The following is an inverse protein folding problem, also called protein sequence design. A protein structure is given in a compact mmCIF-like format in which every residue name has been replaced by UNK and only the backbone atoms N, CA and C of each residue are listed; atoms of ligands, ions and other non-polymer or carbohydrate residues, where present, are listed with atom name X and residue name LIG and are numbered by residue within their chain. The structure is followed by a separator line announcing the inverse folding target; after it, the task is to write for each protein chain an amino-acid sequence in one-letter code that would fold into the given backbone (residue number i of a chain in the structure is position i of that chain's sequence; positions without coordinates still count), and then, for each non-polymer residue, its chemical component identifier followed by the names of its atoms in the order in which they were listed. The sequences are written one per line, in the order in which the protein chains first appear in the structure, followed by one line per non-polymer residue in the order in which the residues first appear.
data_IF_458428689879
#
_entry.id   IF_458428689879
#
_cell.length_a   1.000
_cell.length_b   1.000
_cell.length_c   1.000
_cell.angle_alpha   90.00
_cell.angle_beta   90.00
_cell.angle_gamma   90.00
#
_symmetry.space_group_name_H-M   'P 1'
#
loop_
_entity.id
_entity.type
_entity.pdbx_description
1 polymer ?
#
# COMPACT_ATOMS: atom_id res chain seq x y z
N UNK A 1 7.87 29.07 -0.08
CA UNK A 1 6.16 29.18 0.40
C UNK A 1 4.94 28.07 -0.29
N UNK A 2 5.39 27.12 0.16
CA UNK A 2 4.47 25.86 -0.94
C UNK A 2 2.78 25.77 0.40
N UNK A 3 2.29 25.24 -0.72
CA UNK A 3 0.41 24.72 0.07
C UNK A 3 0.96 23.66 0.82
N UNK A 4 -0.14 23.84 2.04
CA UNK A 4 0.02 22.44 3.04
C UNK A 4 -0.85 22.18 3.33
N UNK A 5 -1.60 20.81 3.41
CA UNK A 5 -2.00 20.12 4.05
C UNK A 5 -2.49 19.91 5.72
N UNK A 6 -3.57 19.99 6.24
CA UNK A 6 -3.67 19.55 8.11
C UNK A 6 -4.80 18.15 8.01
N UNK A 7 -4.12 17.30 8.00
CA UNK A 7 -4.52 15.90 8.29
C UNK A 7 -5.12 16.26 9.75
N UNK A 8 -6.64 15.72 10.20
CA UNK A 8 -7.22 16.57 11.47
C UNK A 8 -7.59 14.61 11.52
N UNK A 9 -7.04 14.12 12.94
CA UNK A 9 -7.21 12.52 13.52
C UNK A 9 -8.00 12.79 14.91
N UNK A 10 -9.25 12.33 14.92
CA UNK A 10 -9.59 12.23 16.36
C UNK A 10 -9.18 11.49 17.59
N UNK A 11 -8.65 11.79 18.15
CA UNK A 11 -8.03 10.59 19.15
C UNK A 11 -8.78 9.56 19.48
N UNK A 12 -10.61 9.77 19.24
CA UNK A 12 -11.51 8.55 20.06
C UNK A 12 -11.23 7.60 19.00
N UNK A 13 -10.79 7.81 17.80
CA UNK A 13 -10.85 6.68 16.90
C UNK A 13 -9.73 5.76 16.45
N UNK A 14 -8.49 6.11 17.67
CA UNK A 14 -7.44 5.22 17.86
C UNK A 14 -7.32 4.99 19.29
N UNK A 15 -6.85 3.77 19.24
CA UNK A 15 -7.06 2.68 20.08
C UNK A 15 -6.10 2.81 21.66
N UNK A 16 -4.87 3.16 20.55
CA UNK A 16 -3.94 3.47 21.44
C UNK A 16 -2.73 5.00 21.21
N UNK A 17 -3.62 6.42 21.59
CA UNK A 17 -2.90 7.46 20.91
C UNK A 17 -1.76 7.22 21.07
N UNK A 18 -1.09 6.71 22.31
CA UNK A 18 0.72 7.20 22.79
C UNK A 18 1.62 6.15 21.85
N UNK A 19 0.99 5.23 21.34
CA UNK A 19 1.63 4.61 20.69
C UNK A 19 1.65 4.61 19.20
N UNK A 20 0.28 5.34 18.61
CA UNK A 20 0.17 5.86 17.43
C UNK A 20 1.41 6.81 17.13
N UNK A 21 1.49 7.80 18.38
CA UNK A 21 2.19 8.86 18.36
C UNK A 21 3.67 8.48 18.63
N UNK A 22 4.16 7.81 18.75
CA UNK A 22 5.51 7.18 18.87
C UNK A 22 5.83 6.49 17.98
N UNK A 23 4.40 6.11 17.31
CA UNK A 23 4.96 4.79 16.06
C UNK A 23 4.95 6.33 14.56
N UNK A 24 4.32 7.48 14.78
CA UNK A 24 4.10 8.15 13.86
C UNK A 24 5.56 9.38 14.15
N UNK A 25 6.41 9.13 15.31
CA UNK A 25 7.58 10.02 15.51
C UNK A 25 8.17 9.38 14.79
N UNK A 26 8.71 7.70 14.80
CA UNK A 26 9.52 7.37 14.13
C UNK A 26 9.94 7.12 12.86
N UNK A 27 8.84 7.25 12.22
CA UNK A 27 8.73 7.13 10.94
C UNK A 27 9.16 8.95 10.29
N UNK A 28 8.59 9.84 10.90
CA UNK A 28 8.91 11.30 11.00
C UNK A 28 10.15 11.84 11.07
N UNK A 29 10.33 11.16 12.24
CA UNK A 29 12.34 10.91 12.27
C UNK A 29 13.68 10.84 10.89
N UNK A 30 12.50 9.68 10.47
CA UNK A 30 13.73 9.30 8.97
C UNK A 30 13.14 9.50 7.59
N UNK A 31 13.43 10.66 7.00
CA UNK A 31 12.86 11.05 5.87
C UNK A 31 13.37 10.05 4.76
N UNK A 32 12.68 9.70 4.20
CA UNK A 32 12.99 8.82 2.26
C UNK A 32 11.86 9.91 1.14
N UNK A 33 13.20 9.90 0.49
CA UNK A 33 12.38 10.11 -0.64
C UNK A 33 10.90 10.27 -1.36
N UNK A 34 10.70 8.82 -1.04
CA UNK A 34 9.26 8.28 -1.43
C UNK A 34 8.02 8.10 0.01
N UNK A 35 8.61 8.23 0.45
CA UNK A 35 7.64 8.38 1.55
C UNK A 35 7.24 10.60 1.59
N UNK A 36 5.85 11.01 1.64
CA UNK A 36 5.02 12.16 2.27
C UNK A 36 5.81 12.58 3.19
N UNK A 37 6.82 13.94 3.38
CA UNK A 37 7.35 14.50 4.14
C UNK A 37 6.31 14.78 4.82
N UNK A 38 6.85 14.85 6.32
CA UNK A 38 5.28 15.53 7.72
C UNK A 38 6.48 17.03 8.21
N UNK A 39 5.76 18.07 7.62
CA UNK A 39 6.79 18.93 8.13
C UNK A 39 6.53 19.35 9.70
N UNK A 40 5.23 19.27 10.34
CA UNK A 40 5.71 19.18 12.05
C UNK A 40 4.16 18.44 12.15
N UNK A 41 3.64 17.86 13.48
CA UNK A 41 2.87 17.56 14.20
C UNK A 41 2.26 18.19 15.68
N UNK A 42 1.11 18.13 15.60
CA UNK A 42 0.35 18.09 17.38
C UNK A 42 -0.91 17.86 17.46
N UNK A 43 -1.00 18.39 18.55
CA UNK A 43 -2.30 17.56 19.73
C UNK A 43 -2.99 18.54 20.43
N UNK A 44 -3.68 18.54 20.10
CA UNK A 44 -4.65 19.15 21.20
C UNK A 44 -5.81 17.71 22.10
N UNK A 45 -6.64 18.06 22.86
CA UNK A 45 -7.32 17.24 24.25
C UNK A 45 -8.19 16.36 23.04
N UNK A 46 -8.68 16.46 22.13
CA UNK A 46 -9.31 15.64 20.97
C UNK A 46 -8.83 15.58 19.50
N UNK A 47 -7.83 15.98 19.19
CA UNK A 47 -7.10 15.68 18.34
C UNK A 47 -5.74 15.70 17.88
N UNK A 48 -5.38 14.84 16.79
CA UNK A 48 -3.89 15.00 16.36
C UNK A 48 -3.94 15.97 15.25
N UNK A 49 -2.96 16.48 14.73
CA UNK A 49 -3.14 17.14 13.80
C UNK A 49 -1.39 16.61 12.87
N UNK A 50 -1.36 16.81 11.63
CA UNK A 50 -0.35 16.72 10.84
C UNK A 50 0.01 17.27 9.13
N UNK A 51 0.93 17.83 9.76
CA UNK A 51 1.20 18.96 8.80
C UNK A 51 1.92 18.94 7.34
N UNK A 52 1.96 18.86 5.96
CA UNK A 52 2.36 18.30 4.74
C UNK A 52 2.19 18.79 3.64
N UNK A 53 2.94 18.39 2.79
CA UNK A 53 2.91 19.48 1.46
C UNK A 53 1.67 19.22 0.81
N UNK A 54 1.43 20.16 0.10
CA UNK A 54 0.02 19.75 -0.43
C UNK A 54 0.55 19.31 -2.01
N UNK A 55 -0.03 17.66 -2.50
CA UNK A 55 0.94 17.46 -3.80
C UNK A 55 -0.82 17.60 -4.89
N UNK A 56 -0.22 18.13 -5.40
CA UNK A 56 -1.55 18.93 -6.49
C UNK A 56 -2.24 17.85 -7.55
N UNK A 57 -1.23 17.04 -8.01
CA UNK A 57 -1.94 16.23 -9.10
C UNK A 57 -2.74 14.23 -8.22
N UNK A 58 -2.17 14.84 -6.88
CA UNK A 58 -3.35 13.87 -6.20
C UNK A 58 -2.76 12.89 -5.92
N UNK A 59 -3.61 11.65 -5.65
CA UNK A 59 -3.17 10.28 -5.71
C UNK A 59 -3.42 9.66 -6.77
N UNK A 60 -2.27 8.46 -6.52
CA UNK A 60 -2.00 6.96 -8.09
C UNK A 60 -3.82 6.72 -8.24
N UNK A 61 -4.56 6.35 -7.73
CA UNK A 61 -5.91 6.69 -7.92
C UNK A 61 -7.26 7.61 -8.95
N UNK A 62 -6.52 8.77 -8.32
CA UNK A 62 -7.31 10.39 -9.00
C UNK A 62 -6.69 9.63 -10.65
N UNK A 63 -5.76 9.59 -10.82
CA UNK A 63 -4.67 9.44 -11.40
C UNK A 63 -5.19 7.96 -12.85
N UNK A 64 -5.72 7.12 -12.51
CA UNK A 64 -5.71 6.11 -12.98
C UNK A 64 -7.71 6.22 -13.09
N UNK A 65 -7.89 6.93 -12.66
CA UNK A 65 -9.21 7.45 -12.82
C UNK A 65 -9.88 8.27 -14.16
N UNK A 66 -8.83 9.05 -14.45
CA UNK A 66 -8.65 10.32 -15.35
C UNK A 66 -8.29 9.96 -16.97
N UNK A 67 -6.49 9.22 -16.40
CA UNK A 67 -6.20 8.63 -17.67
C UNK A 67 -5.36 6.82 -17.46
N UNK A 68 -4.87 6.20 -18.50
CA UNK A 68 -4.50 5.22 -18.49
C UNK A 68 -3.03 5.34 -18.52
N UNK A 69 -2.18 4.76 -17.57
CA UNK A 69 -0.98 4.81 -17.25
C UNK A 69 -0.21 3.98 -18.36
N UNK A 70 1.16 4.25 -18.76
CA UNK A 70 1.77 3.33 -19.79
C UNK A 70 2.43 2.23 -18.35
N UNK A 71 2.71 0.98 -19.06
CA UNK A 71 3.75 0.19 -18.60
C UNK A 71 4.71 0.74 -17.95
N UNK A 72 5.59 1.90 -18.25
CA UNK A 72 6.97 2.20 -17.78
C UNK A 72 6.38 3.22 -16.49
N UNK A 73 5.61 4.02 -16.72
CA UNK A 73 5.15 4.97 -15.62
C UNK A 73 4.61 4.24 -14.51
N UNK A 74 3.74 2.88 -14.86
CA UNK A 74 3.30 2.07 -13.61
C UNK A 74 4.64 1.38 -12.77
N UNK A 75 5.99 1.04 -13.54
CA UNK A 75 6.91 0.23 -12.97
C UNK A 75 7.56 1.43 -12.38
N UNK A 76 7.67 2.36 -12.83
CA UNK A 76 8.42 3.55 -12.38
C UNK A 76 7.92 4.02 -11.17
N UNK A 77 6.54 4.29 -10.75
CA UNK A 77 5.70 4.52 -9.38
C UNK A 77 5.74 3.50 -8.85
N UNK A 78 6.06 2.00 -9.30
CA UNK A 78 5.40 0.98 -8.24
C UNK A 78 7.05 0.80 -7.23
N UNK A 79 8.05 0.82 -8.31
CA UNK A 79 9.93 1.20 -7.79
C UNK A 79 9.69 2.41 -6.41
N UNK A 80 9.41 3.83 -6.93
CA UNK A 80 9.24 4.34 -6.36
C UNK A 80 8.20 4.18 -4.88
N UNK A 81 6.92 3.89 -4.93
CA UNK A 81 6.72 3.36 -3.31
C UNK A 81 7.23 2.15 -2.58
N UNK A 82 7.24 1.70 -3.72
CA UNK A 82 8.08 0.23 -2.83
C UNK A 82 9.46 0.44 -2.21
N UNK A 83 10.54 1.86 -2.53
CA UNK A 83 11.33 2.17 -2.18
C UNK A 83 11.21 2.90 -0.80
N UNK A 84 9.73 3.42 -0.79
CA UNK A 84 9.48 4.07 0.63
C UNK A 84 9.19 3.24 1.46
N UNK A 85 8.22 2.25 0.68
CA UNK A 85 7.55 0.68 1.95
C UNK A 85 9.29 0.08 2.55
N UNK A 86 10.19 -0.34 1.35
CA UNK A 86 10.94 -0.71 2.20
C UNK A 86 11.93 -0.13 3.24
N UNK A 87 11.99 0.96 3.03
CA UNK A 87 12.31 1.90 4.39
C UNK A 87 11.76 2.02 5.23
N UNK A 88 10.51 2.09 5.39
CA UNK A 88 9.39 1.85 6.52
C UNK A 88 9.65 0.11 7.20
N UNK A 89 10.01 -1.00 6.10
CA UNK A 89 10.00 -2.06 6.71
C UNK A 89 11.68 -1.69 7.72
N UNK A 90 12.56 -1.61 6.97
CA UNK A 90 13.74 -1.17 7.59
C UNK A 90 13.89 -0.65 8.80
N UNK A 91 13.03 0.06 9.14
CA UNK A 91 12.63 0.65 10.54
C UNK A 91 11.48 -0.22 11.82
N UNK A 92 11.16 -1.39 11.69
CA UNK A 92 10.47 -2.50 12.00
C UNK A 92 9.23 -2.41 12.22
N UNK A 93 8.58 -1.72 11.10
CA UNK A 93 7.41 -0.83 11.03
C UNK A 93 6.64 -1.58 9.77
N UNK A 94 5.51 -2.05 10.16
CA UNK A 94 4.48 -2.57 8.86
C UNK A 94 3.48 -1.55 8.68
N UNK A 95 2.87 -0.63 7.19
CA UNK A 95 1.79 0.03 6.95
C UNK A 95 0.82 -0.34 6.61
N UNK A 96 0.27 -1.40 6.87
CA UNK A 96 -0.98 -1.90 6.82
C UNK A 96 -2.46 -1.54 5.44
N UNK A 97 -1.77 -0.19 5.41
CA UNK A 97 -2.80 0.13 4.34
C UNK A 97 -2.38 0.86 2.72
N UNK A 98 -1.69 -0.49 1.98
CA UNK A 98 -1.03 -0.07 0.73
C UNK A 98 -2.33 0.02 -0.02
N UNK A 99 -2.55 1.24 -1.13
CA UNK A 99 -3.31 0.91 -2.18
C UNK A 99 -2.63 2.65 -2.59
N UNK A 100 -3.90 2.46 -4.23
CA UNK A 100 -3.47 3.66 -4.66
C UNK A 100 -4.09 4.89 -4.56
N UNK A 101 -4.71 4.93 -3.50
CA UNK A 101 -5.52 6.13 -2.53
C UNK A 101 -4.19 6.89 -1.73
N UNK A 102 -3.27 5.85 -1.50
CA UNK A 102 -2.74 6.48 -0.49
C UNK A 102 -0.87 6.35 -0.94
N UNK A 103 -1.24 6.52 -2.49
CA UNK A 103 -0.16 6.86 -3.06
C UNK A 103 -0.09 8.29 -3.65
N UNK A 104 0.45 9.48 -3.00
CA UNK A 104 0.29 10.70 -3.87
C UNK A 104 1.36 11.32 -5.07
N UNK A 105 1.38 11.74 -5.78
CA UNK A 105 1.90 11.66 -6.91
C UNK A 105 2.90 13.65 -6.58
N UNK A 106 3.84 14.00 -6.38
CA UNK A 106 4.47 15.12 -6.66
C UNK A 106 4.65 15.88 -8.34
N UNK A 107 4.33 17.25 -8.26
CA UNK A 107 4.88 18.02 -9.52
C UNK A 107 5.86 17.59 -10.26
N UNK A 108 6.95 17.04 -9.79
CA UNK A 108 8.11 16.28 -10.32
C UNK A 108 7.63 14.65 -10.72
N UNK A 109 6.35 14.47 -10.96
CA UNK A 109 5.72 12.93 -11.34
C UNK A 109 6.55 11.95 -10.27
N UNK A 110 6.80 11.99 -9.13
CA UNK A 110 6.92 11.08 -8.20
C UNK A 110 6.37 10.57 -7.39
N UNK A 111 6.44 9.22 -7.09
CA UNK A 111 5.08 8.37 -6.05
C UNK A 111 5.68 8.27 -4.51
N UNK A 112 5.10 9.13 -3.60
CA UNK A 112 5.22 9.25 -2.27
C UNK A 112 4.30 8.26 -1.68
N UNK A 113 4.26 7.26 -0.67
CA UNK A 113 3.39 6.34 0.18
C UNK A 113 3.01 7.22 1.24
N UNK A 114 2.10 7.46 2.03
CA UNK A 114 1.14 8.31 2.50
C UNK A 114 0.43 7.65 3.60
N UNK A 115 0.03 8.19 4.29
CA UNK A 115 -0.80 7.75 5.08
C UNK A 115 -0.49 6.35 6.38
N UNK A 116 0.37 7.05 7.23
CA UNK A 116 0.60 6.10 8.35
C UNK A 116 -0.19 5.95 9.15
N UNK A 117 -1.35 5.83 9.35
CA UNK A 117 -2.69 6.17 10.44
C UNK A 117 -2.49 4.65 10.88
N UNK A 118 -2.33 3.47 10.12
CA UNK A 118 -2.67 2.28 10.51
C UNK A 118 -0.88 1.35 10.49
N UNK A 119 0.01 1.65 10.43
CA UNK A 119 1.23 1.64 10.39
C UNK A 119 1.46 1.15 12.56
N UNK A 120 1.98 -0.26 11.94
CA UNK A 120 2.08 -0.51 13.60
C UNK A 120 4.00 -0.88 14.06
N UNK A 121 4.87 -1.21 15.18
CA UNK A 121 5.82 -1.55 14.92
C UNK A 121 5.77 -3.32 14.98
N UNK A 122 6.92 -3.67 14.65
CA UNK A 122 7.15 -5.10 14.46
C UNK A 122 7.86 -5.37 16.29
N UNK A 123 7.15 -6.64 16.82
CA UNK A 123 8.34 -7.10 17.78
C UNK A 123 9.81 -7.63 17.32
N UNK A 124 10.11 -8.60 18.26
CA UNK A 124 11.80 -9.31 18.08
C UNK A 124 11.50 -10.11 16.73
N UNK A 125 10.33 -10.81 16.91
CA UNK A 125 10.13 -11.91 15.44
C UNK A 125 9.97 -11.26 14.25
N UNK A 126 9.24 -10.48 14.42
CA UNK A 126 8.83 -9.34 13.17
C UNK A 126 7.42 -9.70 13.22
N UNK A 127 6.43 -9.92 13.78
CA UNK A 127 5.07 -9.59 13.96
C UNK A 127 4.92 -8.68 14.33
N UNK A 128 3.67 -7.94 14.14
CA UNK A 128 2.85 -6.88 14.65
C UNK A 128 1.44 -7.35 14.31
N UNK A 129 0.46 -6.68 15.49
CA UNK A 129 -0.91 -6.99 15.53
C UNK A 129 -1.62 -6.00 15.39
N UNK A 130 -2.15 -5.28 13.69
CA UNK A 130 -3.09 -4.46 14.46
C UNK A 130 -4.12 -4.38 14.43
N UNK A 131 -4.82 -3.46 15.47
CA UNK A 131 -6.00 -3.53 16.62
C UNK A 131 -7.13 -3.37 15.75
N UNK A 132 -7.12 -2.71 14.58
CA UNK A 132 -8.43 -2.66 13.56
C UNK A 132 -7.71 -2.61 12.08
N UNK A 133 -8.30 -3.28 11.02
CA UNK A 133 -8.60 -3.82 9.68
C UNK A 133 -9.46 -2.91 9.08
N UNK A 134 -9.41 -1.61 8.75
CA UNK A 134 -10.41 -0.89 7.96
C UNK A 134 -10.67 -1.38 7.07
N UNK A 135 -9.68 -1.80 5.67
CA UNK A 135 -9.76 -2.28 4.69
C UNK A 135 -10.77 -3.13 4.23
N UNK A 136 -11.67 -3.30 2.99
CA UNK A 136 -12.32 -4.02 2.41
C UNK A 136 -11.11 -4.61 1.94
N UNK A 137 -9.85 -4.16 1.23
CA UNK A 137 -8.88 -5.39 0.58
C UNK A 137 -7.91 -5.56 1.60
N UNK A 138 -7.73 -6.83 1.87
CA UNK A 138 -7.15 -7.88 3.09
C UNK A 138 -6.07 -9.16 2.13
N UNK A 139 -5.02 -9.24 2.64
CA UNK A 139 -4.53 -10.63 2.42
C UNK A 139 -5.35 -11.68 2.99
N UNK A 140 -4.97 -12.77 2.83
CA UNK A 140 -5.39 -14.01 3.11
C UNK A 140 -4.96 -14.33 4.51
N UNK A 141 -3.78 -13.84 4.85
CA UNK A 141 -3.81 -14.50 6.36
C UNK A 141 -4.75 -14.03 7.53
N UNK A 142 -5.11 -12.60 7.17
CA UNK A 142 -6.35 -11.52 7.78
C UNK A 142 -7.16 -12.73 8.69
N UNK A 143 -7.67 -13.68 7.87
CA UNK A 143 -8.57 -15.27 8.33
C UNK A 143 -8.21 -15.87 9.32
N UNK A 144 -6.99 -16.07 9.01
CA UNK A 144 -5.98 -17.38 9.76
C UNK A 144 -4.85 -17.18 11.09
N UNK A 145 -4.45 -15.75 11.18
CA UNK A 145 -3.78 -15.26 11.70
C UNK A 145 -3.90 -14.09 12.63
N UNK A 146 -3.40 -13.71 13.93
CA UNK A 146 -3.90 -12.55 14.27
C UNK A 146 -2.24 -11.60 14.48
N UNK A 147 -1.25 -12.94 13.99
CA UNK A 147 0.43 -11.93 13.51
C UNK A 147 0.08 -11.99 12.24
N UNK A 148 0.60 -10.78 11.84
CA UNK A 148 1.50 -10.14 11.11
C UNK A 148 2.33 -10.11 10.66
N UNK A 149 2.92 -10.18 9.07
CA UNK A 149 4.67 -9.90 9.07
C UNK A 149 4.43 -8.90 8.07
N UNK A 150 5.77 -8.65 7.15
CA UNK A 150 5.70 -7.75 6.35
C UNK A 150 5.28 -7.95 4.79
N UNK A 151 5.01 -9.10 4.72
CA UNK A 151 4.56 -10.01 3.84
C UNK A 151 2.96 -9.67 4.08
N UNK A 152 2.32 -8.89 4.45
CA UNK A 152 0.77 -8.10 4.33
C UNK A 152 1.25 -6.45 3.38
N UNK A 153 1.98 -6.30 3.52
CA UNK A 153 2.46 -5.27 2.42
C UNK A 153 2.80 -5.39 1.33
N UNK A 154 3.34 -6.52 1.53
CA UNK A 154 3.83 -6.69 0.28
C UNK A 154 2.43 -7.55 -0.64
N UNK A 155 1.55 -8.22 0.13
CA UNK A 155 0.41 -8.56 -0.54
C UNK A 155 -0.75 -7.32 -1.40
N UNK A 156 -1.04 -6.17 -0.31
CA UNK A 156 -1.52 -5.55 -1.06
C UNK A 156 -1.13 -4.22 -1.76
N UNK A 157 0.63 -4.11 -1.95
CA UNK A 157 1.46 -3.67 -2.75
C UNK A 157 0.83 -4.52 -4.18
N UNK A 158 1.23 -5.95 -4.25
CA UNK A 158 0.91 -6.66 -5.00
C UNK A 158 -0.68 -6.22 -6.02
N UNK A 159 -1.43 -6.01 -4.99
CA UNK A 159 -3.17 -6.12 -5.09
C UNK A 159 -2.64 -4.05 -6.01
N UNK A 160 -2.57 -3.50 -5.11
CA UNK A 160 -1.96 -1.96 -5.58
C UNK A 160 -1.59 -2.38 -7.10
N UNK A 161 -0.44 -3.01 -7.77
CA UNK A 161 0.13 -3.36 -8.94
C UNK A 161 -1.38 -3.99 -9.78
N UNK A 162 -1.60 -4.42 -9.95
CA UNK A 162 -2.85 -5.57 -10.30
C UNK A 162 -3.46 -4.79 -10.82
N UNK A 163 -4.09 -3.65 -9.91
CA UNK A 163 -5.04 -2.50 -10.11
C UNK A 163 -4.60 -1.26 -10.99
N UNK A 164 -3.41 -0.82 -10.82
CA UNK A 164 -3.13 -0.27 -11.97
C UNK A 164 -2.55 -0.72 -13.45
N UNK A 165 -2.21 -1.56 -13.12
CA UNK A 165 -1.97 -2.51 -14.56
C UNK A 165 -3.64 -2.98 -15.39
N UNK A 166 -4.31 -3.01 -14.88
CA UNK A 166 -5.72 -3.94 -15.15
C UNK A 166 -6.81 -2.21 -15.31
N UNK A 167 -6.63 -1.33 -14.42
CA UNK A 167 -7.21 0.26 -14.60
C UNK A 167 -8.45 -0.42 -13.58
N UNK A 168 -8.63 0.34 -12.79
CA UNK A 168 -10.23 0.24 -11.84
C UNK A 168 -11.28 -0.37 -12.21
N UNK A 169 -11.53 0.03 -13.43
CA UNK A 169 -12.80 -0.82 -14.04
C UNK A 169 -12.76 -2.32 -13.93
N UNK A 170 -11.92 -2.56 -14.51
CA UNK A 170 -11.99 -4.20 -14.87
C UNK A 170 -11.45 -4.69 -13.29
N UNK A 171 -11.22 -4.05 -12.38
CA UNK A 171 -10.97 -5.04 -10.54
C UNK A 171 -12.10 -4.49 -10.41
N UNK A 172 -13.13 -3.38 -10.49
CA UNK A 172 -14.40 -3.23 -9.84
C UNK A 172 -15.19 -4.35 -10.08
N UNK A 173 -15.61 -4.80 -11.87
CA UNK A 173 -16.09 -5.51 -12.25
C UNK A 173 -16.02 -6.98 -11.56
N UNK A 174 -14.72 -7.18 -11.01
CA UNK A 174 -14.54 -8.56 -10.24
C UNK A 174 -15.06 -8.49 -9.23
N UNK A 175 -15.78 -7.49 -8.41
CA UNK A 175 -15.92 -7.09 -7.07
C UNK A 175 -17.31 -7.07 -6.91
N UNK A 176 -17.88 -6.63 -8.23
CA UNK A 176 -19.41 -7.02 -8.44
C UNK A 176 -19.89 -8.35 -8.69
N UNK A 177 -19.20 -9.62 -8.92
CA UNK A 177 -19.73 -10.59 -8.98
C UNK A 177 -19.95 -11.76 -7.66
N UNK A 178 -19.30 -11.33 -6.60
CA UNK A 178 -19.77 -11.67 -5.71
C UNK A 178 -20.99 -11.29 -4.92
N UNK A 179 -21.96 -12.44 -4.57
CA UNK A 179 -23.35 -12.17 -3.90
C UNK A 179 -23.10 -11.65 -2.50
N UNK A 180 -22.19 -12.11 -1.86
CA UNK A 180 -22.32 -11.90 -0.50
C UNK A 180 -20.85 -11.26 0.36
N UNK A 181 -20.52 -10.96 1.02
CA UNK A 181 -19.80 -11.09 2.13
C UNK A 181 -18.70 -12.21 2.03
N UNK A 182 -19.77 -13.43 2.22
CA UNK A 182 -18.78 -14.59 2.44
C UNK A 182 -18.26 -15.22 1.15
N UNK A 183 -18.56 -15.22 0.20
CA UNK A 183 -18.44 -15.44 -1.20
C UNK A 183 -17.03 -14.75 -1.49
N UNK A 184 -16.83 -13.36 -0.96
CA UNK A 184 -16.03 -12.58 -1.52
C UNK A 184 -14.59 -12.78 -0.60
N UNK A 185 -15.12 -12.83 0.84
CA UNK A 185 -13.72 -13.87 1.53
C UNK A 185 -13.30 -14.98 1.18
N UNK A 186 -14.54 -15.90 0.98
CA UNK A 186 -13.82 -17.40 0.88
C UNK A 186 -12.88 -17.05 -0.73
N UNK A 187 -13.43 -16.45 -1.54
CA UNK A 187 -12.49 -15.67 -3.20
C UNK A 187 -11.34 -15.26 -2.46
N UNK A 188 -10.88 -14.44 -1.40
CA UNK A 188 -9.66 -14.17 -0.92
C UNK A 188 -8.75 -15.30 -0.44
N UNK A 189 -9.34 -15.75 0.66
CA UNK A 189 -9.07 -17.38 0.99
C UNK A 189 -8.63 -18.22 -0.20
N UNK A 190 -9.28 -18.82 -0.83
CA UNK A 190 -8.93 -19.86 -2.15
C UNK A 190 -7.84 -19.06 -3.22
N UNK A 191 -7.51 -17.65 -3.13
CA UNK A 191 -6.98 -17.13 -4.40
C UNK A 191 -7.77 -17.03 -5.56
N UNK A 192 -8.43 -17.34 -5.94
CA UNK A 192 -9.91 -16.55 -6.65
C UNK A 192 -10.22 -14.95 -6.97
N UNK A 193 -9.41 -14.10 -5.94
CA UNK A 193 -9.67 -12.94 -6.29
C UNK A 193 -8.23 -12.25 -5.54
N UNK A 194 -7.48 -11.37 -6.43
CA UNK A 194 -7.32 -10.89 -7.93
C UNK A 194 -7.93 -12.58 -8.55
N UNK A 195 -8.51 -12.19 -9.60
CA UNK A 195 -8.30 -13.31 -11.13
C UNK A 195 -7.07 -12.76 -11.31
N UNK A 196 -6.16 -13.86 -10.94
CA UNK A 196 -4.85 -13.92 -11.34
C UNK A 196 -4.38 -13.76 -13.03
N UNK A 197 -5.08 -14.56 -13.60
CA UNK A 197 -4.71 -15.01 -14.96
C UNK A 197 -5.80 -14.13 -15.78
N UNK A 198 -6.25 -12.85 -15.44
CA UNK A 198 -6.98 -11.86 -16.17
C UNK A 198 -6.32 -10.67 -15.98
N UNK A 199 -5.44 -10.35 -17.07
CA UNK A 199 -4.29 -9.39 -17.71
C UNK A 199 -5.08 -8.85 -18.40
N UNK A 200 -5.23 -7.43 -18.54
CA UNK A 200 -4.93 -6.98 -20.26
C UNK A 200 -4.22 -7.36 -20.99
N UNK A 201 -4.50 -7.63 -22.57
CA UNK A 201 -3.36 -7.63 -23.13
C UNK A 201 -2.07 -7.45 -23.71
N UNK A 202 -1.63 -6.49 -23.51
CA UNK A 202 -1.00 -5.68 -23.69
C UNK A 202 -0.04 -5.58 -22.10
N UNK A 203 0.19 -6.30 -21.24
CA UNK A 203 0.49 -6.39 -20.17
C UNK A 203 1.29 -7.50 -20.19
N UNK A 204 3.03 -7.39 -19.85
CA UNK A 204 3.82 -8.33 -20.47
C UNK A 204 3.31 -9.37 -19.29
N UNK A 205 4.06 -10.59 -20.40
CA UNK A 205 4.09 -12.06 -19.19
C UNK A 205 5.08 -11.94 -17.68
N UNK A 206 6.43 -11.16 -18.16
CA UNK A 206 7.09 -10.90 -17.17
C UNK A 206 6.49 -10.04 -16.00
N UNK A 207 5.92 -9.60 -16.25
CA UNK A 207 5.36 -8.43 -15.03
C UNK A 207 3.99 -8.84 -14.67
N UNK A 208 3.03 -9.46 -15.03
CA UNK A 208 1.98 -10.69 -14.99
C UNK A 208 2.56 -11.60 -13.47
N UNK A 209 3.57 -12.54 -13.84
CA UNK A 209 4.41 -13.28 -12.74
C UNK A 209 4.66 -12.79 -11.51
N UNK A 210 5.63 -11.43 -11.84
CA UNK A 210 6.10 -10.61 -10.84
C UNK A 210 5.05 -10.45 -9.50
N UNK A 211 4.07 -10.02 -10.46
CA UNK A 211 2.89 -9.20 -9.63
C UNK A 211 2.15 -10.52 -8.90
N UNK A 212 1.83 -11.78 -9.43
CA UNK A 212 1.34 -13.19 -9.38
C UNK A 212 2.08 -13.50 -7.70
N UNK A 213 3.35 -13.95 -8.04
CA UNK A 213 4.14 -13.65 -6.72
C UNK A 213 3.92 -13.14 -5.80
N UNK A 214 3.62 -11.62 -5.61
CA UNK A 214 2.94 -10.82 -4.20
C UNK A 214 1.92 -11.27 -3.88
N UNK A 215 0.86 -11.67 -4.87
CA UNK A 215 -0.43 -12.42 -4.69
C UNK A 215 -0.81 -13.36 -4.06
N UNK A 216 0.50 -13.89 -3.83
CA UNK A 216 -0.07 -15.48 -3.80
C UNK A 216 -0.83 -15.53 -2.17
N UNK A 217 -1.66 -16.60 -2.22
CA UNK A 217 -1.78 -17.51 -1.14
C UNK A 217 -1.04 -17.26 0.42
N UNK A 218 -0.19 -18.44 0.25
CA UNK A 218 1.08 -18.75 0.51
C UNK A 218 1.91 -17.47 0.93
N UNK A 219 2.19 -17.50 2.61
CA UNK A 219 3.30 -16.12 2.39
C UNK A 219 4.59 -16.69 1.70
N UNK A 220 5.05 -17.54 2.01
CA UNK A 220 6.46 -17.99 1.95
C UNK A 220 6.72 -18.40 0.37
N UNK A 221 5.65 -18.16 -0.35
CA UNK A 221 5.84 -18.23 -1.89
C UNK A 221 5.70 -16.47 -2.69
N UNK A 222 5.39 -15.70 -1.65
CA UNK A 222 5.66 -14.37 -2.00
C UNK A 222 7.28 -13.69 -2.04
N UNK A 223 7.32 -12.94 -2.47
CA UNK A 223 8.55 -11.91 -2.69
C UNK A 223 9.07 -12.14 -0.69
N UNK A 224 10.58 -12.56 -1.07
CA UNK A 224 10.54 -12.69 0.41
C UNK A 224 11.07 -11.04 1.54
N UNK A 225 10.81 -10.29 0.60
CA UNK A 225 11.08 -8.90 1.34
C UNK A 225 10.79 -7.42 -0.36
N UNK A 226 10.87 -6.35 0.30
CA UNK A 226 10.24 -5.04 -0.81
C UNK A 226 11.47 -5.14 -2.15
N UNK A 227 13.01 -5.36 -1.42
CA UNK A 227 14.39 -5.18 -2.43
C UNK A 227 13.84 -6.29 -3.54
N UNK A 228 13.79 -7.44 -2.94
CA UNK A 228 13.85 -8.01 -4.03
C UNK A 228 12.94 -8.21 -4.99
N UNK A 229 11.77 -7.94 -4.76
CA UNK A 229 10.38 -7.51 -5.70
C UNK A 229 10.91 -6.32 -6.27
N UNK A 230 11.49 -5.23 -5.69
CA UNK A 230 12.19 -3.60 -6.41
C UNK A 230 12.98 -4.14 -7.93
N UNK A 231 13.80 -5.36 -7.20
CA UNK A 231 15.10 -5.78 -8.40
C UNK A 231 14.31 -6.45 -9.92
N UNK A 232 13.14 -7.37 -9.02
CA UNK A 232 12.55 -7.95 -10.15
C UNK A 232 12.03 -6.74 -11.33
N UNK A 233 11.05 -5.92 -10.43
CA UNK A 233 10.47 -4.93 -11.45
C UNK A 233 11.60 -4.00 -12.54
N UNK A 234 12.91 -3.98 -12.10
CA UNK A 234 13.84 -2.81 -12.66
C UNK A 234 14.55 -3.91 -14.17
N UNK A 235 14.19 -5.37 -13.99
CA UNK A 235 14.57 -6.15 -15.02
C UNK A 235 13.51 -6.20 -15.97
N UNK A 236 12.52 -5.59 -15.99
CA UNK A 236 11.21 -5.30 -16.89
C UNK A 236 11.71 -4.66 -17.89
N UNK A 237 11.96 -5.45 -19.35
CA UNK A 237 12.53 -4.95 -20.46
C UNK A 237 10.96 -4.46 -21.15
N UNK A 238 11.45 -3.26 -21.48
CA UNK A 238 10.33 -2.03 -22.38
C UNK A 238 10.25 -2.90 -23.61
N UNK A 239 9.05 -3.99 -24.37
CA UNK A 239 8.87 -4.10 -25.49
C UNK A 239 8.01 -3.29 -26.22
#
# INVERSE_FOLDING_TARGET
DGEIVIKKIEKSKIVNSTEYYEEAKKLYASSHSNLVKVNYGCSDADFIYIAMPYYSKGSLKKIVSEKNLTIREIIRFSIQFLSGLHHIHSKGLIHFDIKPDNILISDNNEAHLSDFGLTKGMNSFGFANPEQIYSKQVPPEVFSSTDKTIHYDIYLSGLTLYRLLNGENHFHNQLTRFKSQDDYINAIKTGHFPDRNSYLAHIPLKLQRIVNTALNINIEDRHKNVLEWINQLSEVEEN
#
